data_IF_080426323557
#
_entry.id   IF_080426323557
#
_cell.length_a   1.000
_cell.length_b   1.000
_cell.length_c   1.000
_cell.angle_alpha   90.00
_cell.angle_beta   90.00
_cell.angle_gamma   90.00
#
_symmetry.space_group_name_H-M   'P 1'
#
loop_
_entity.id
_entity.type
_entity.pdbx_description
1 polymer ?
#
# COMPACT_ATOMS: atom_id res chain seq x y z
N UNK A 1 -43.66 2.11 -7.40
CA UNK A 1 -43.58 3.46 -7.56
C UNK A 1 -42.02 3.90 -7.22
N UNK A 2 -41.21 4.15 -7.95
CA UNK A 2 -39.74 4.36 -7.29
C UNK A 2 -39.81 5.67 -6.75
N UNK A 3 -39.05 5.31 -5.22
CA UNK A 3 -38.71 5.95 -3.80
C UNK A 3 -38.75 7.60 -4.71
N UNK A 4 -39.26 9.05 -4.08
CA UNK A 4 -38.52 9.91 -4.41
C UNK A 4 -37.01 10.25 -4.17
N UNK A 5 -36.34 10.99 -5.01
CA UNK A 5 -34.71 11.43 -4.74
C UNK A 5 -34.81 12.50 -3.34
N UNK A 6 -35.77 12.71 -3.40
CA UNK A 6 -35.61 14.10 -2.63
C UNK A 6 -35.55 13.57 -1.27
N UNK A 7 -36.33 12.49 -0.73
CA UNK A 7 -36.23 11.64 0.50
C UNK A 7 -34.64 11.07 0.34
N UNK A 8 -33.99 10.30 -0.38
CA UNK A 8 -32.75 9.98 -0.50
C UNK A 8 -32.06 10.54 -0.13
N UNK A 9 -32.04 12.18 -0.45
CA UNK A 9 -30.73 13.14 -0.68
C UNK A 9 -31.20 13.48 0.90
N UNK A 10 -32.07 13.67 1.24
CA UNK A 10 -32.43 14.77 2.28
C UNK A 10 -32.16 13.60 3.33
N UNK A 11 -32.05 12.30 3.66
CA UNK A 11 -32.14 11.16 4.17
C UNK A 11 -30.07 11.47 4.45
N UNK A 12 -29.77 11.10 3.49
CA UNK A 12 -28.16 11.03 3.33
C UNK A 12 -27.56 12.10 3.99
N UNK A 13 -28.21 13.40 4.20
CA UNK A 13 -27.58 14.57 4.65
C UNK A 13 -27.37 14.15 6.34
N UNK A 14 -28.00 13.52 6.58
CA UNK A 14 -27.41 12.94 8.10
C UNK A 14 -26.28 11.92 8.06
N UNK A 15 -25.67 11.71 7.17
CA UNK A 15 -24.79 10.97 6.97
C UNK A 15 -23.75 11.41 6.31
N UNK A 16 -22.57 12.71 7.12
CA UNK A 16 -21.74 13.23 6.39
C UNK A 16 -20.45 12.30 6.41
N UNK A 17 -19.82 12.18 5.30
CA UNK A 17 -18.50 11.66 5.22
C UNK A 17 -17.33 13.33 5.30
N UNK A 18 -16.36 13.45 6.43
CA UNK A 18 -15.91 14.22 6.52
C UNK A 18 -14.77 14.49 5.09
N UNK A 19 -14.91 15.77 4.56
CA UNK A 19 -13.02 15.61 3.83
C UNK A 19 -12.10 16.01 4.52
N UNK A 20 -11.25 14.81 4.43
CA UNK A 20 -10.15 14.40 5.29
C UNK A 20 -8.49 15.31 4.16
N UNK A 21 -8.01 15.89 5.33
CA UNK A 21 -6.71 16.57 4.43
C UNK A 21 -5.37 15.34 4.75
N UNK A 22 -5.10 15.86 3.48
CA UNK A 22 -3.49 14.74 3.55
C UNK A 22 -2.51 15.84 3.30
N UNK A 23 -0.86 15.50 3.61
CA UNK A 23 0.07 15.77 3.18
C UNK A 23 0.65 15.75 1.84
N UNK A 24 -0.18 14.85 0.94
CA UNK A 24 0.31 15.02 -0.58
C UNK A 24 -0.04 16.03 -1.27
N UNK A 25 -0.83 16.73 -0.75
CA UNK A 25 -2.07 18.55 -1.44
C UNK A 25 -1.01 19.17 -0.66
N UNK A 26 -0.43 19.43 0.94
CA UNK A 26 -0.41 20.23 2.13
C UNK A 26 1.30 20.92 1.86
N UNK A 27 2.04 19.71 1.64
CA UNK A 27 3.51 19.70 1.65
C UNK A 27 3.83 18.58 1.05
N UNK A 28 4.09 18.68 -0.37
CA UNK A 28 4.85 17.99 -1.42
C UNK A 28 6.64 18.39 -1.49
N UNK A 29 7.17 18.84 -0.49
CA UNK A 29 8.49 18.53 0.45
C UNK A 29 8.67 17.50 1.05
N UNK A 30 7.78 16.68 1.81
CA UNK A 30 7.76 15.71 2.82
C UNK A 30 8.27 14.56 1.99
N UNK A 31 8.86 13.54 2.35
CA UNK A 31 8.92 12.16 1.92
C UNK A 31 7.93 11.76 1.69
N UNK A 32 7.67 11.01 0.70
CA UNK A 32 7.04 10.29 -0.21
C UNK A 32 6.35 9.35 0.56
N UNK A 33 7.08 8.30 1.27
CA UNK A 33 6.41 7.33 2.20
C UNK A 33 5.31 7.64 3.22
N UNK A 34 5.92 8.97 3.56
CA UNK A 34 5.29 9.55 5.06
C UNK A 34 3.96 10.52 4.59
N UNK A 35 4.12 10.93 3.16
CA UNK A 35 2.87 11.35 2.19
C UNK A 35 1.79 10.16 1.97
N UNK A 36 2.48 8.91 1.86
CA UNK A 36 1.37 7.96 1.57
C UNK A 36 0.92 7.58 3.35
N UNK A 37 1.53 7.55 4.23
CA UNK A 37 0.82 7.02 5.42
C UNK A 37 0.01 7.71 5.71
N UNK A 38 0.09 9.49 5.22
CA UNK A 38 -1.40 9.99 5.76
C UNK A 38 -2.36 9.99 4.71
N UNK A 39 -2.40 9.59 3.59
CA UNK A 39 -3.38 8.84 2.62
C UNK A 39 -3.59 8.08 2.92
N UNK A 40 -3.11 6.79 3.56
CA UNK A 40 -3.51 5.37 4.08
C UNK A 40 -4.51 5.92 5.67
N UNK A 41 -3.60 6.99 6.15
CA UNK A 41 -4.80 7.07 7.24
C UNK A 41 -6.33 7.78 7.16
N UNK A 42 -5.97 8.88 5.92
CA UNK A 42 -7.41 9.30 5.60
C UNK A 42 -8.27 8.33 5.10
N UNK A 43 -7.73 7.72 4.37
CA UNK A 43 -8.71 5.76 3.98
C UNK A 43 -9.17 5.46 4.90
N UNK A 44 -8.86 5.13 6.28
CA UNK A 44 -8.73 4.62 7.20
C UNK A 44 -9.89 4.97 7.56
N UNK A 45 -9.77 6.87 8.24
CA UNK A 45 -10.30 7.53 8.96
C UNK A 45 -11.94 7.45 8.17
N UNK A 46 -11.96 7.86 6.79
CA UNK A 46 -12.96 7.72 6.18
C UNK A 46 -14.02 6.37 5.64
N UNK A 47 -12.86 5.31 5.51
CA UNK A 47 -13.52 4.09 6.05
C UNK A 47 -14.38 3.69 7.02
N UNK A 48 -13.90 3.86 8.40
CA UNK A 48 -14.24 3.75 9.48
C UNK A 48 -15.56 4.87 9.56
N UNK A 49 -15.51 6.08 8.89
CA UNK A 49 -17.01 6.90 8.97
C UNK A 49 -17.69 6.12 7.78
N UNK A 50 -17.96 5.64 6.77
CA UNK A 50 -18.52 5.28 5.90
C UNK A 50 -19.22 4.05 6.48
N UNK A 51 -17.97 2.81 6.95
CA UNK A 51 -18.85 1.91 7.33
C UNK A 51 -20.25 2.23 8.73
N UNK A 52 -19.56 3.06 8.84
CA UNK A 52 -20.69 3.58 10.56
C UNK A 52 -21.85 4.07 9.79
N UNK A 53 -21.63 4.60 8.52
CA UNK A 53 -22.81 5.54 7.79
C UNK A 53 -23.80 4.46 7.29
N UNK A 54 -23.15 3.45 6.93
CA UNK A 54 -24.21 2.32 6.35
C UNK A 54 -24.71 1.75 7.39
N UNK A 55 -24.37 0.95 8.39
CA UNK A 55 -25.06 0.12 9.28
C UNK A 55 -26.13 1.27 9.75
N UNK A 56 -26.11 2.68 10.18
CA UNK A 56 -27.02 3.33 10.45
C UNK A 56 -27.94 3.56 9.19
N UNK A 57 -27.85 3.69 8.42
CA UNK A 57 -28.76 4.12 6.89
C UNK A 57 -29.31 2.50 6.81
N UNK A 58 -28.68 1.14 7.24
CA UNK A 58 -29.33 0.13 7.02
C UNK A 58 -30.48 -0.04 8.06
N UNK A 59 -30.47 0.97 9.52
CA UNK A 59 -31.31 0.73 10.13
C UNK A 59 -32.22 2.28 9.98
N UNK A 60 -31.86 2.68 9.19
CA UNK A 60 -32.68 4.07 9.24
C UNK A 60 -34.10 3.65 9.30
N UNK A 61 -34.97 5.07 9.71
CA UNK A 61 -36.85 5.13 9.93
C UNK A 61 -36.76 6.12 9.79
N UNK A 62 -38.03 6.87 9.55
CA UNK A 62 -38.20 8.37 9.10
C UNK A 62 -39.80 7.57 9.24
N UNK A 63 -40.45 8.47 10.45
CA UNK A 63 -42.05 8.00 10.72
C UNK A 63 -42.90 8.81 9.72
N UNK A 64 -42.45 9.93 8.40
CA UNK A 64 -43.57 10.46 7.51
C UNK A 64 -43.69 9.58 6.24
N UNK A 65 -42.87 8.64 6.41
CA UNK A 65 -42.90 7.53 5.12
C UNK A 65 -43.25 6.05 5.34
N UNK A 66 -44.14 5.54 4.52
CA UNK A 66 -45.17 4.20 4.73
C UNK A 66 -44.00 2.84 5.17
N UNK A 67 -44.42 2.29 5.84
CA UNK A 67 -43.26 1.12 6.04
C UNK A 67 -42.76 0.28 4.85
N UNK A 68 -43.46 0.39 3.76
CA UNK A 68 -43.32 -0.61 2.82
C UNK A 68 -42.66 0.37 1.67
N UNK A 69 -42.59 1.56 2.15
CA UNK A 69 -41.45 2.44 1.22
C UNK A 69 -40.29 2.30 2.01
N UNK A 70 -39.93 2.62 3.32
CA UNK A 70 -39.06 2.15 4.31
C UNK A 70 -37.62 0.95 3.61
N UNK A 71 -37.65 -0.14 2.98
CA UNK A 71 -36.98 -0.92 2.78
C UNK A 71 -36.28 -0.14 1.27
N UNK A 72 -37.37 0.17 0.57
CA UNK A 72 -36.86 1.00 -0.84
C UNK A 72 -35.66 2.17 -0.09
N UNK A 73 -35.97 2.79 0.17
CA UNK A 73 -35.99 4.45 0.90
C UNK A 73 -33.84 3.70 1.61
N UNK A 74 -33.74 2.46 2.60
CA UNK A 74 -32.87 2.08 2.87
C UNK A 74 -31.64 1.31 1.55
N UNK A 75 -32.33 1.33 0.90
CA UNK A 75 -31.42 0.85 -0.26
C UNK A 75 -31.04 1.84 -1.38
N UNK A 76 -32.07 2.79 -1.52
CA UNK A 76 -31.25 3.89 -2.61
C UNK A 76 -30.40 5.08 -1.17
N UNK A 77 -30.67 4.88 -0.37
CA UNK A 77 -29.43 5.49 0.55
C UNK A 77 -28.50 4.75 1.04
N UNK A 78 -27.84 3.56 1.27
CA UNK A 78 -26.91 2.61 0.77
C UNK A 78 -26.04 2.81 -0.08
N UNK A 79 -27.25 3.25 -1.52
CA UNK A 79 -26.38 2.94 -3.05
C UNK A 79 -25.60 4.80 -2.99
N UNK A 80 -26.68 5.69 -2.37
CA UNK A 80 -25.89 6.79 -2.43
C UNK A 80 -25.00 7.59 -1.77
N UNK A 81 -24.68 6.28 -0.16
CA UNK A 81 -23.29 6.73 0.40
C UNK A 81 -22.30 6.30 0.04
N UNK A 82 -22.58 4.89 -0.43
CA UNK A 82 -21.60 4.33 -1.81
C UNK A 82 -20.99 5.53 -2.82
N UNK A 83 -21.61 5.82 -3.22
CA UNK A 83 -22.12 7.06 -4.66
C UNK A 83 -20.95 7.70 -3.54
N UNK A 84 -21.22 9.01 -2.71
CA UNK A 84 -20.61 9.65 -2.12
C UNK A 84 -18.68 9.18 -1.47
N UNK A 85 -18.78 8.31 -1.21
CA UNK A 85 -17.28 7.43 -0.82
C UNK A 85 -16.36 7.31 -1.93
N UNK A 86 -17.23 7.32 -3.35
CA UNK A 86 -16.41 6.65 -4.41
C UNK A 86 -15.93 7.62 -5.37
N UNK A 87 -16.94 8.97 -4.97
CA UNK A 87 -16.49 10.32 -5.11
C UNK A 87 -15.52 10.43 -4.72
N UNK A 88 -15.34 10.48 -3.44
CA UNK A 88 -13.86 11.22 -2.30
C UNK A 88 -12.68 10.12 -2.95
N UNK A 89 -13.11 8.79 -3.42
CA UNK A 89 -11.83 8.04 -3.52
C UNK A 89 -11.33 8.38 -4.66
N UNK A 90 -12.10 9.04 -5.64
CA UNK A 90 -12.20 8.70 -7.53
C UNK A 90 -11.85 9.51 -8.09
N UNK A 91 -11.96 11.00 -7.01
CA UNK A 91 -11.93 11.72 -8.41
C UNK A 91 -10.83 12.08 -8.81
N UNK A 92 -10.96 13.00 -9.79
CA UNK A 92 -9.56 12.29 -11.49
C UNK A 92 -8.40 13.52 -10.50
N UNK A 93 -9.00 14.93 -10.14
CA UNK A 93 -7.95 15.68 -9.68
C UNK A 93 -7.09 15.49 -8.36
N UNK A 94 -8.00 15.38 -7.12
CA UNK A 94 -7.11 14.77 -6.26
C UNK A 94 -7.95 13.86 -4.95
N UNK A 95 -8.97 13.00 -5.45
CA UNK A 95 -9.19 11.63 -5.00
C UNK A 95 -7.97 10.75 -4.28
N UNK A 96 -8.68 10.20 -3.05
CA UNK A 96 -7.08 9.46 -2.40
C UNK A 96 -6.58 8.26 -2.49
N UNK A 97 -6.81 7.88 -4.21
CA UNK A 97 -6.24 7.01 -5.12
C UNK A 97 -5.31 7.81 -5.70
N UNK A 98 -5.71 9.15 -6.31
CA UNK A 98 -4.47 9.63 -7.12
C UNK A 98 -3.50 10.10 -6.09
N UNK A 99 -3.99 10.91 -4.63
CA UNK A 99 -2.63 11.05 -3.80
C UNK A 99 -1.51 9.53 -3.49
N UNK A 100 -2.28 8.55 -3.42
CA UNK A 100 -1.87 7.18 -3.30
C UNK A 100 -1.15 7.10 -4.74
N UNK A 101 -0.96 7.08 -5.76
CA UNK A 101 -0.30 6.93 -6.74
C UNK A 101 0.80 8.01 -7.12
N UNK A 102 0.60 9.37 -6.34
CA UNK A 102 1.48 10.41 -6.80
C UNK A 102 2.38 10.14 -5.52
N UNK A 103 2.17 9.84 -4.49
CA UNK A 103 3.12 9.35 -3.55
C UNK A 103 4.52 8.34 -3.88
N UNK A 104 3.12 7.16 -4.23
CA UNK A 104 4.32 5.77 -4.65
C UNK A 104 4.73 6.08 -5.94
N UNK A 105 4.66 7.12 -6.60
CA UNK A 105 5.60 7.61 -7.97
C UNK A 105 6.66 7.75 -7.52
N UNK A 106 6.28 9.03 -6.72
CA UNK A 106 7.49 10.00 -5.89
C UNK A 106 8.80 9.12 -5.15
N UNK A 107 7.92 8.04 -4.57
CA UNK A 107 8.75 7.40 -3.82
C UNK A 107 9.76 6.50 -4.73
N UNK A 108 9.15 6.04 -6.13
CA UNK A 108 9.84 5.16 -6.65
C UNK A 108 10.65 5.86 -7.80
N UNK A 109 10.39 7.17 -8.13
CA UNK A 109 11.91 8.25 -8.54
C UNK A 109 12.83 8.61 -7.91
N UNK A 110 12.58 8.66 -6.22
CA UNK A 110 13.50 8.74 -5.55
C UNK A 110 14.62 7.48 -5.39
N UNK A 111 14.02 6.60 -5.60
CA UNK A 111 14.65 5.08 -5.45
C UNK A 111 15.31 4.86 -6.96
N UNK A 112 14.28 5.38 -7.89
CA UNK A 112 15.46 5.11 -8.99
C UNK A 112 16.76 5.31 -9.52
N UNK A 113 17.66 5.98 -8.96
CA UNK A 113 18.86 5.83 -9.07
C UNK A 113 20.21 4.78 -8.78
N UNK A 114 19.04 4.33 -7.18
CA UNK A 114 20.02 3.22 -7.00
C UNK A 114 19.91 1.97 -7.03
N UNK A 115 18.73 1.74 -8.04
CA UNK A 115 18.40 0.38 -8.79
C UNK A 115 19.65 0.42 -9.80
N UNK A 116 20.20 -0.94 -9.80
CA UNK A 116 20.87 -1.86 -10.42
C UNK A 116 20.37 -1.61 -11.97
N UNK A 117 21.08 -1.23 -13.06
CA UNK A 117 20.70 -1.58 -14.34
C UNK A 117 21.86 -1.92 -15.16
N UNK A 118 21.47 -2.81 -16.51
CA UNK A 118 22.26 -2.96 -17.13
C UNK A 118 22.12 -2.15 -18.30
N UNK A 119 23.54 -1.50 -18.74
CA UNK A 119 23.60 -0.70 -19.83
C UNK A 119 24.23 -2.01 -20.66
N UNK A 120 23.41 -1.93 -22.05
CA UNK A 120 23.30 -2.58 -23.05
C UNK A 120 24.88 -2.35 -23.94
N UNK A 121 24.96 -0.80 -23.97
CA UNK A 121 26.47 -0.64 -25.23
C UNK A 121 27.45 -0.65 -23.60
N UNK A 122 27.50 -1.18 -22.55
CA UNK A 122 28.57 -1.71 -21.98
C UNK A 122 29.14 -2.76 -21.84
N UNK A 123 30.00 -3.37 -23.34
CA UNK A 123 30.10 -4.76 -23.14
C UNK A 123 31.27 -5.50 -22.10
N UNK A 124 31.30 -4.08 -20.98
CA UNK A 124 32.40 -4.69 -20.11
C UNK A 124 31.87 -5.06 -18.96
N UNK A 125 30.67 -4.74 -18.96
CA UNK A 125 29.30 -4.98 -17.95
C UNK A 125 28.41 -6.39 -18.19
N UNK A 126 28.26 -6.32 -19.34
CA UNK A 126 27.38 -7.45 -19.85
C UNK A 126 28.32 -8.70 -20.01
N UNK A 127 29.67 -8.85 -20.04
CA UNK A 127 30.99 -9.50 -19.96
C UNK A 127 30.80 -10.24 -18.25
N UNK A 128 30.93 -8.85 -17.21
CA UNK A 128 30.63 -9.31 -15.85
C UNK A 128 29.25 -9.88 -15.34
N UNK A 129 28.04 -9.65 -15.65
CA UNK A 129 27.21 -10.23 -15.36
C UNK A 129 26.42 -11.58 -16.03
N UNK A 130 27.23 -11.93 -17.14
CA UNK A 130 27.55 -13.05 -17.72
C UNK A 130 28.25 -14.22 -16.85
N UNK A 131 29.64 -13.35 -16.20
CA UNK A 131 30.94 -14.32 -15.59
C UNK A 131 29.89 -14.36 -14.08
N UNK A 132 29.17 -13.23 -13.70
CA UNK A 132 28.07 -14.01 -12.31
C UNK A 132 27.35 -14.67 -12.74
N UNK A 133 27.00 -14.70 -13.88
CA UNK A 133 25.76 -16.22 -13.32
C UNK A 133 26.60 -17.63 -13.46
N UNK A 134 27.38 -17.68 -14.85
CA UNK A 134 28.47 -18.81 -14.88
C UNK A 134 29.19 -19.47 -13.35
N UNK A 135 29.60 -18.45 -13.47
CA UNK A 135 30.79 -18.84 -11.61
C UNK A 135 29.93 -18.40 -10.36
N UNK A 136 28.67 -17.74 -10.69
CA UNK A 136 28.34 -18.06 -9.15
C UNK A 136 26.85 -18.09 -9.10
N UNK A 137 25.85 -18.06 -9.88
CA UNK A 137 24.57 -18.59 -9.96
C UNK A 137 24.34 -19.40 -10.22
N UNK A 138 24.43 -20.20 -11.27
CA UNK A 138 24.08 -21.44 -12.13
C UNK A 138 24.80 -22.64 -11.05
N UNK A 139 25.98 -22.25 -10.93
CA UNK A 139 26.66 -23.75 -9.89
C UNK A 139 25.93 -23.62 -9.07
N UNK A 140 25.97 -22.71 -8.49
CA UNK A 140 25.06 -22.76 -7.01
C UNK A 140 23.27 -23.37 -7.43
N UNK A 141 22.63 -22.96 -7.82
CA UNK A 141 21.42 -23.79 -8.57
C UNK A 141 21.58 -25.24 -9.09
N UNK A 142 22.67 -25.79 -9.94
CA UNK A 142 23.08 -27.18 -10.11
C UNK A 142 23.47 -27.95 -8.74
N UNK A 143 23.73 -27.15 -8.08
CA UNK A 143 24.56 -27.49 -6.57
C UNK A 143 23.03 -28.04 -5.51
N UNK A 144 21.69 -27.81 -6.12
CA UNK A 144 20.68 -27.72 -5.39
C UNK A 144 20.59 -26.59 -3.99
N UNK A 145 21.26 -25.47 -3.87
CA UNK A 145 20.73 -24.04 -3.77
C UNK A 145 19.36 -23.60 -4.14
N UNK A 146 18.19 -23.06 -3.38
CA UNK A 146 17.67 -22.53 -3.85
C UNK A 146 17.68 -20.90 -3.65
N UNK A 147 17.24 -20.09 -4.28
CA UNK A 147 17.31 -18.89 -4.31
C UNK A 147 17.17 -17.94 -3.13
N UNK A 148 16.60 -18.40 -2.28
CA UNK A 148 16.55 -17.56 -1.23
C UNK A 148 17.71 -17.75 -0.12
N UNK A 149 18.84 -18.83 -0.56
CA UNK A 149 19.81 -19.30 -0.26
C UNK A 149 21.14 -18.29 -1.11
N UNK A 150 20.86 -18.18 -2.33
CA UNK A 150 21.02 -17.71 -3.22
C UNK A 150 21.39 -16.23 -3.84
N UNK A 151 20.53 -15.66 -3.35
CA UNK A 151 20.24 -13.81 -4.24
C UNK A 151 20.92 -13.12 -2.40
N UNK A 152 20.81 -13.47 -1.11
CA UNK A 152 21.92 -12.57 -0.48
C UNK A 152 22.59 -12.75 -0.59
N UNK A 153 23.71 -13.59 -0.98
CA UNK A 153 24.84 -13.71 -1.43
C UNK A 153 25.09 -12.52 -2.12
N UNK A 154 24.63 -12.46 -2.94
CA UNK A 154 24.80 -11.81 -4.59
C UNK A 154 25.50 -10.19 -4.48
N UNK A 155 26.17 -9.58 -5.02
CA UNK A 155 26.85 -8.52 -4.94
C UNK A 155 25.76 -7.94 -6.53
N UNK A 156 25.85 -6.53 -7.09
CA UNK A 156 25.48 -6.16 -7.94
C UNK A 156 25.61 -6.56 -9.64
N UNK A 157 26.62 -7.13 -9.93
CA UNK A 157 26.53 -7.81 -10.96
C UNK A 157 25.83 -9.04 -10.98
N UNK A 158 25.84 -9.71 -9.82
CA UNK A 158 24.73 -10.89 -9.74
C UNK A 158 23.68 -11.14 -9.62
N UNK A 159 23.30 -9.89 -8.94
CA UNK A 159 21.90 -9.52 -9.20
C UNK A 159 21.38 -8.99 -10.72
N UNK A 160 22.19 -8.11 -11.31
CA UNK A 160 21.80 -8.05 -13.18
C UNK A 160 21.67 -9.39 -13.75
N UNK A 161 22.69 -10.24 -12.93
CA UNK A 161 22.37 -11.72 -13.72
C UNK A 161 21.48 -12.73 -13.83
N UNK A 162 21.20 -12.70 -12.10
CA UNK A 162 19.69 -12.87 -11.81
C UNK A 162 18.47 -12.63 -12.82
N UNK A 163 17.78 -11.26 -12.95
CA UNK A 163 17.02 -10.25 -13.30
C UNK A 163 17.49 -10.94 -15.59
N UNK A 164 18.59 -11.10 -16.30
CA UNK A 164 18.32 -11.23 -17.16
C UNK A 164 18.49 -12.61 -17.23
N UNK A 165 19.25 -13.91 -16.45
CA UNK A 165 18.88 -15.03 -16.60
C UNK A 165 18.01 -16.25 -16.50
N UNK A 166 17.15 -15.90 -15.22
CA UNK A 166 16.65 -16.67 -14.01
C UNK A 166 15.22 -16.74 -14.60
N UNK A 167 14.85 -15.87 -15.76
CA UNK A 167 13.47 -16.33 -16.39
C UNK A 167 13.22 -17.31 -17.52
N UNK A 168 14.52 -17.65 -17.87
CA UNK A 168 15.44 -18.22 -19.61
C UNK A 168 15.56 -19.73 -18.59
N UNK A 169 15.99 -19.62 -16.98
CA UNK A 169 16.64 -20.82 -16.15
C UNK A 169 15.14 -21.90 -15.89
N UNK A 170 14.87 -20.76 -15.08
CA UNK A 170 13.23 -21.57 -14.20
C UNK A 170 12.32 -21.80 -15.54
N UNK A 171 11.93 -21.53 -16.34
CA UNK A 171 10.98 -21.76 -18.13
C UNK A 171 11.73 -23.15 -18.85
N UNK A 172 12.95 -23.32 -18.21
CA UNK A 172 13.37 -24.41 -19.00
C UNK A 172 14.06 -25.86 -17.89
N UNK A 173 14.06 -25.25 -16.73
CA UNK A 173 13.82 -26.92 -15.88
C UNK A 173 13.08 -27.54 -15.35
N UNK A 174 11.93 -26.43 -15.31
CA UNK A 174 10.33 -27.06 -14.95
C UNK A 174 9.60 -27.90 -16.02
N UNK A 175 9.21 -29.05 -15.29
CA UNK A 175 8.43 -29.67 -16.32
C UNK A 175 6.88 -29.33 -16.87
N UNK A 176 6.64 -29.63 -17.75
CA UNK A 176 5.19 -29.25 -18.33
C UNK A 176 4.18 -28.95 -17.55
N UNK A 177 4.36 -30.10 -16.81
CA UNK A 177 3.08 -30.03 -15.66
C UNK A 177 3.34 -28.69 -14.31
N UNK A 178 4.82 -28.26 -13.96
CA UNK A 178 5.17 -27.14 -12.99
C UNK A 178 4.86 -25.58 -13.83
N UNK A 179 4.86 -25.81 -15.16
CA UNK A 179 5.24 -24.59 -15.79
C UNK A 179 4.04 -23.39 -15.46
N UNK A 180 2.76 -23.41 -14.66
CA UNK A 180 1.92 -22.55 -14.45
C UNK A 180 2.71 -21.80 -12.90
N UNK A 181 3.78 -22.71 -12.26
CA UNK A 181 4.59 -21.79 -11.11
C UNK A 181 5.48 -20.44 -11.29
N UNK A 182 5.73 -21.14 -12.72
CA UNK A 182 7.20 -19.93 -13.11
C UNK A 182 6.91 -18.64 -13.05
N UNK A 183 5.66 -18.14 -13.09
CA UNK A 183 5.02 -16.56 -12.86
C UNK A 183 5.46 -16.33 -11.39
N UNK A 184 5.24 -17.39 -10.32
CA UNK A 184 5.14 -16.94 -8.91
C UNK A 184 6.35 -16.99 -8.28
N UNK A 185 7.39 -17.80 -8.89
CA UNK A 185 8.63 -17.75 -8.41
C UNK A 185 9.88 -16.68 -9.26
N UNK A 186 9.16 -16.52 -10.57
CA UNK A 186 10.01 -14.87 -10.89
C UNK A 186 9.38 -13.93 -10.33
N UNK A 187 8.40 -13.91 -9.53
CA UNK A 187 7.76 -12.54 -8.27
C UNK A 187 8.72 -12.82 -7.09
N UNK A 188 9.27 -14.54 -6.43
CA UNK A 188 9.79 -14.48 -5.28
C UNK A 188 11.29 -13.53 -5.78
N UNK A 189 11.75 -14.75 -7.31
CA UNK A 189 12.97 -14.19 -7.16
C UNK A 189 13.10 -12.46 -7.24
N UNK A 190 11.98 -11.69 -8.02
CA UNK A 190 12.10 -10.18 -7.80
C UNK A 190 12.17 -9.59 -6.54
N UNK A 191 11.34 -10.52 -5.98
CA UNK A 191 11.29 -9.71 -4.33
C UNK A 191 12.40 -9.49 -3.74
N UNK A 192 13.07 -10.97 -3.75
CA UNK A 192 14.21 -11.02 -2.86
C UNK A 192 15.53 -10.16 -3.79
N UNK A 193 15.47 -10.16 -5.13
CA UNK A 193 16.67 -9.45 -5.49
C UNK A 193 16.13 -7.99 -5.07
N UNK A 194 15.03 -7.66 -5.46
CA UNK A 194 14.84 -6.07 -4.57
C UNK A 194 15.33 -5.69 -3.30
N UNK A 195 15.21 -6.65 -2.49
CA UNK A 195 15.63 -6.75 -0.73
C UNK A 195 17.02 -6.53 -0.62
N UNK A 196 17.68 -7.33 -1.75
CA UNK A 196 19.25 -7.61 -1.65
C UNK A 196 19.36 -6.38 -2.15
N UNK A 197 18.54 -5.82 -3.37
CA UNK A 197 19.71 -4.24 -3.94
C UNK A 197 19.13 -3.02 -3.10
N UNK A 198 18.70 -3.19 -2.45
CA UNK A 198 18.26 -2.29 -0.94
C UNK A 198 19.21 -2.93 0.29
N UNK A 199 19.78 -3.74 0.38
CA UNK A 199 20.65 -4.16 1.68
C UNK A 199 22.46 -3.36 0.74
N UNK A 200 22.25 -3.86 0.18
CA UNK A 200 23.85 -3.28 -0.72
C UNK A 200 24.14 -2.11 -1.52
N UNK A 201 22.82 -1.41 -1.09
CA UNK A 201 22.67 0.05 -1.73
C UNK A 201 23.67 1.06 -0.16
N UNK A 202 24.06 2.31 -0.99
CA UNK A 202 24.59 3.28 0.36
C UNK A 202 23.38 3.77 1.20
N UNK A 203 23.98 4.47 2.14
CA UNK A 203 22.70 5.10 3.14
C UNK A 203 21.60 5.84 2.30
N UNK A 204 22.10 6.72 1.10
CA UNK A 204 21.16 7.11 1.03
C UNK A 204 20.13 6.65 -0.06
N UNK A 205 20.39 5.46 -0.35
CA UNK A 205 19.81 4.69 -1.55
C UNK A 205 18.91 3.72 -0.95
N UNK A 206 19.53 2.74 0.60
CA UNK A 206 18.81 2.45 1.60
C UNK A 206 17.52 3.25 2.36
N UNK A 207 17.65 4.13 2.57
CA UNK A 207 16.72 5.26 3.01
C UNK A 207 15.25 5.77 1.60
N UNK A 208 15.85 5.78 0.55
CA UNK A 208 15.40 5.97 -0.77
C UNK A 208 14.32 4.37 -0.74
N UNK A 209 15.06 3.16 -0.71
CA UNK A 209 14.46 1.95 -1.02
C UNK A 209 13.14 1.79 -0.23
N UNK A 210 13.70 2.22 1.70
CA UNK A 210 13.12 1.86 2.16
C UNK A 210 11.17 2.82 2.72
N UNK A 211 11.59 4.34 2.27
CA UNK A 211 10.49 5.03 2.24
C UNK A 211 9.41 4.61 0.49
N UNK A 212 10.00 3.64 -0.42
CA UNK A 212 9.56 3.39 -1.31
C UNK A 212 8.61 1.95 -0.79
N UNK A 213 9.15 1.13 0.46
CA UNK A 213 8.64 -0.14 0.70
C UNK A 213 7.24 0.96 1.63
N UNK A 214 7.46 1.41 2.60
CA UNK A 214 6.30 2.19 3.16
C UNK A 214 5.38 2.94 2.08
N UNK A 215 5.97 3.27 1.18
CA UNK A 215 5.08 4.12 -0.11
C UNK A 215 3.84 3.02 -0.19
N UNK A 216 4.24 2.09 -0.51
CA UNK A 216 3.79 0.83 -1.27
C UNK A 216 2.70 0.18 -0.67
N UNK A 217 3.77 -0.54 0.69
CA UNK A 217 2.74 -0.83 1.55
C UNK A 217 1.48 0.04 2.08
N UNK A 218 1.86 1.41 2.11
CA UNK A 218 0.82 2.37 2.44
C UNK A 218 -0.70 2.59 1.16
N UNK A 219 0.05 2.37 -0.09
CA UNK A 219 -0.44 2.45 -1.14
C UNK A 219 -1.47 1.49 -1.38
N UNK A 220 -0.54 0.20 -1.00
CA UNK A 220 -1.68 -1.15 -1.30
C UNK A 220 -2.48 -1.42 -0.34
N UNK A 221 -2.25 -0.85 0.85
CA UNK A 221 -3.57 -0.39 1.90
C UNK A 221 -4.89 -0.03 1.58
N UNK A 222 -4.26 1.68 0.90
CA UNK A 222 -4.84 2.42 0.55
C UNK A 222 -6.31 1.74 -0.54
N UNK A 223 -5.34 1.22 -1.94
CA UNK A 223 -6.44 1.16 -2.84
C UNK A 223 -7.14 -0.71 -2.37
N UNK A 224 -6.43 -1.46 -1.20
CA UNK A 224 -7.41 -2.64 -1.29
C UNK A 224 -8.73 -2.68 -0.63
N UNK A 225 -8.52 -1.17 0.50
CA UNK A 225 -9.48 -0.66 1.16
C UNK A 225 -10.70 -0.26 0.95
N UNK A 226 -10.20 1.05 -0.16
CA UNK A 226 -11.04 1.20 -1.20
C UNK A 226 -11.81 0.63 -1.86
N UNK A 227 -11.25 -0.60 -2.71
CA UNK A 227 -11.67 -1.44 -3.46
C UNK A 227 -13.36 -1.92 -2.83
N UNK A 228 -12.93 -2.43 -1.21
CA UNK A 228 -13.56 -3.35 -0.11
C UNK A 228 -14.56 -2.59 -0.14
N UNK A 229 -14.51 -1.06 0.35
CA UNK A 229 -15.33 0.02 1.03
C UNK A 229 -16.54 0.19 -0.46
N UNK A 230 -16.33 -0.04 -2.00
CA UNK A 230 -17.03 0.32 -2.87
C UNK A 230 -18.47 -1.01 -3.17
N UNK A 231 -17.70 -2.10 -2.27
CA UNK A 231 -18.57 -3.46 -2.43
C UNK A 231 -19.25 -3.73 -1.56
N UNK A 232 -19.37 -2.94 -0.21
CA UNK A 232 -19.58 -3.02 1.41
C UNK A 232 -21.40 -2.47 1.10
N UNK A 233 -21.42 -3.25 2.01
CA UNK A 233 -22.89 -3.28 2.62
C UNK A 233 -23.35 -2.81 3.85
N UNK A 234 -24.41 -2.41 4.73
CA UNK A 234 -24.60 -2.31 5.95
C UNK A 234 -24.55 -3.92 6.93
N UNK A 235 -24.81 -4.69 6.09
CA UNK A 235 -24.32 -6.29 7.00
C UNK A 235 -22.83 -6.83 7.11
N UNK A 236 -22.25 -6.26 6.16
CA UNK A 236 -20.85 -7.04 6.29
C UNK A 236 -19.78 -5.70 6.89
N UNK A 237 -20.66 -4.67 7.21
CA UNK A 237 -19.39 -3.32 7.70
C UNK A 237 -18.98 -3.54 9.01
N UNK A 238 -19.55 -4.28 9.78
CA UNK A 238 -18.81 -4.80 11.22
C UNK A 238 -16.89 -5.73 10.60
N UNK A 239 -17.29 -6.89 10.49
CA UNK A 239 -16.62 -7.33 9.44
C UNK A 239 -15.20 -6.48 8.92
N UNK A 240 -15.89 -5.65 7.98
CA UNK A 240 -15.07 -4.89 7.35
C UNK A 240 -14.27 -3.84 8.06
N UNK A 241 -14.72 -3.77 9.46
CA UNK A 241 -14.34 -2.48 10.21
C UNK A 241 -12.94 -2.95 11.28
N UNK A 242 -13.09 -4.30 11.45
CA UNK A 242 -12.01 -5.16 11.95
C UNK A 242 -10.82 -5.47 10.80
N UNK A 243 -11.27 -5.78 9.81
CA UNK A 243 -10.32 -5.80 8.93
C UNK A 243 -9.50 -4.38 8.18
N UNK A 244 -10.08 -3.93 7.95
CA UNK A 244 -9.28 -2.35 7.62
C UNK A 244 -8.48 -1.73 9.01
N UNK A 245 -9.61 -1.62 10.56
CA UNK A 245 -8.08 -1.61 11.88
C UNK A 245 -6.98 -2.80 11.90
N UNK A 246 -7.25 -3.77 11.87
CA UNK A 246 -5.80 -4.64 11.35
C UNK A 246 -4.87 -4.14 10.34
N UNK A 247 -5.70 -4.02 9.23
CA UNK A 247 -4.65 -4.03 8.54
C UNK A 247 -4.04 -2.25 8.53
N UNK A 248 -4.70 -1.35 9.06
CA UNK A 248 -4.07 0.15 9.38
C UNK A 248 -3.03 0.05 10.28
N UNK A 249 -3.27 -1.52 11.32
CA UNK A 249 -1.65 -1.07 12.29
C UNK A 249 -0.63 -1.52 11.77
N UNK A 250 -0.87 -2.75 10.65
CA UNK A 250 0.06 -3.08 10.08
C UNK A 250 0.86 -2.36 8.99
N UNK A 251 0.36 -1.33 8.66
CA UNK A 251 0.93 -0.10 7.72
C UNK A 251 1.26 1.47 8.61
N UNK A 252 1.04 1.27 9.89
CA UNK A 252 1.47 2.68 10.23
C UNK A 252 0.17 3.51 10.36
N UNK A 253 -1.19 3.50 9.20
CA UNK A 253 -2.19 4.11 8.97
C UNK A 253 -3.18 4.82 10.56
N UNK A 254 -2.97 4.08 11.33
CA UNK A 254 -3.85 4.02 12.65
C UNK A 254 -3.83 5.39 13.37
N UNK A 255 -2.38 6.13 13.12
CA UNK A 255 -2.33 7.15 13.14
C UNK A 255 -2.07 8.57 12.30
N UNK A 256 -2.38 9.80 12.88
CA UNK A 256 -2.29 10.75 11.89
C UNK A 256 -0.80 10.91 11.17
N UNK A 257 -0.66 10.65 10.06
CA UNK A 257 0.86 11.39 9.78
C UNK A 257 0.81 12.71 10.12
N UNK A 258 1.50 13.55 11.00
CA UNK A 258 2.07 14.68 11.28
C UNK A 258 2.81 15.35 10.63
N UNK A 259 2.69 16.53 10.26
CA UNK A 259 4.29 17.41 9.52
C UNK A 259 5.30 18.02 11.05
N UNK A 260 4.71 17.71 12.29
CA UNK A 260 6.06 18.17 13.10
C UNK A 260 7.07 18.28 13.12
N UNK A 261 7.79 19.15 13.29
CA UNK A 261 9.70 18.67 12.99
C UNK A 261 10.12 17.17 14.45
N UNK A 262 9.07 17.34 14.99
CA UNK A 262 9.48 15.92 15.65
C UNK A 262 9.21 14.49 15.25
N UNK A 263 7.82 14.52 14.57
CA UNK A 263 7.71 13.28 13.89
C UNK A 263 8.28 13.52 12.56
N UNK A 264 8.70 14.35 11.78
CA UNK A 264 9.56 14.15 10.83
C UNK A 264 10.83 13.64 11.02
N UNK A 265 11.65 13.87 11.95
CA UNK A 265 12.89 13.59 12.58
C UNK A 265 12.49 12.01 12.89
N UNK A 266 11.50 11.76 13.51
CA UNK A 266 11.36 10.07 14.15
C UNK A 266 10.92 9.54 12.63
N UNK A 267 10.67 10.24 11.55
CA UNK A 267 10.61 9.20 10.47
C UNK A 267 11.65 9.11 9.41
N UNK A 268 12.45 10.55 9.78
CA UNK A 268 13.85 10.26 9.35
C UNK A 268 14.68 8.88 9.79
N UNK A 269 14.65 8.84 11.42
CA UNK A 269 15.18 7.78 11.49
C UNK A 269 15.09 6.96 11.48
N UNK A 270 13.49 6.61 11.33
CA UNK A 270 12.82 5.09 11.02
C UNK A 270 13.56 4.41 9.48
N UNK A 271 13.75 5.28 8.62
CA UNK A 271 14.12 5.34 7.44
C UNK A 271 15.70 5.00 7.10
N UNK A 272 16.50 5.74 7.99
CA UNK A 272 17.70 5.63 8.34
C UNK A 272 17.99 4.21 9.22
N UNK A 273 16.96 3.61 9.43
CA UNK A 273 17.12 2.16 9.91
C UNK A 273 17.49 1.95 11.20
N UNK A 274 17.48 3.57 12.22
CA UNK A 274 17.20 3.64 13.76
C UNK A 274 16.44 2.29 14.37
N UNK A 275 15.95 1.60 15.58
CA UNK A 275 14.82 0.83 16.01
C UNK A 275 13.65 1.94 16.20
N UNK A 276 12.71 2.09 15.27
CA UNK A 276 11.83 2.64 15.62
C UNK A 276 11.25 2.22 17.25
N UNK A 277 10.91 3.48 18.34
CA UNK A 277 10.82 3.31 19.35
C UNK A 277 9.50 3.17 19.35
N UNK A 278 9.04 1.76 20.65
CA UNK A 278 7.91 0.90 20.38
C UNK A 278 6.52 2.15 20.15
N UNK A 279 5.94 2.05 19.23
CA UNK A 279 4.27 2.83 19.32
C UNK A 279 3.89 2.21 21.07
N UNK A 280 3.80 3.12 21.65
CA UNK A 280 3.04 3.39 23.07
C UNK A 280 4.24 2.59 24.01
N UNK A 281 5.01 2.46 24.33
CA UNK A 281 5.67 3.31 25.95
C UNK A 281 4.92 4.50 25.91
N UNK A 282 3.75 4.51 26.20
CA UNK A 282 2.98 5.46 27.27
C UNK A 282 3.49 4.79 29.00
N UNK A 283 4.10 6.00 29.56
CA UNK A 283 5.27 5.73 30.30
C UNK A 283 3.44 6.65 31.42
N UNK A 284 3.15 5.50 31.84
CA UNK A 284 2.32 5.60 32.93
C UNK A 284 2.86 6.08 34.31
N UNK A 285 3.76 6.17 34.74
CA UNK A 285 4.49 6.45 35.74
C UNK A 285 4.68 8.06 36.27
N UNK A 286 4.42 8.99 35.01
CA UNK A 286 3.49 10.10 35.54
C UNK A 286 2.28 10.47 35.21
N UNK A 287 1.31 9.44 35.58
CA UNK A 287 -0.55 9.51 35.72
C UNK A 287 -0.75 9.54 37.06
N UNK A 288 0.34 9.17 38.14
CA UNK A 288 -0.47 8.62 39.02
C UNK A 288 0.71 9.48 40.59
N UNK A 289 1.28 10.80 39.98
CA UNK A 289 1.57 11.74 40.84
C UNK A 289 0.57 12.96 41.30
#
# INVERSE_FOLDING_TARGET
MPIDQYLVNRAAANYPLPAVKTMTLTFPSIRAGHRARSVAHAVFTLGQRHLSNLQAAARHEDADIAPELLQELRTELTKTLQAQAAAMFDDPSDGLRRQAERALAAADTAAAPYRPRLDPESSTQMLRTAQAWEHAVQPSLEAGKPWDQIIPTLDTDGLLAVERFAPAHEARIRDVHHQHEVPEVLSNIAAASARRVAEIAPAEGRAAFKDLEIAADAAGYAFGIMAQLRQSNGRDAVGLSITITRQAYAVGAQLPAESSPAALAAYEAEIGGAPTPAPNAIDYSTALA
#
